data_IF_762014616194
#
_entry.id   IF_762014616194
#
_cell.length_a   1.000
_cell.length_b   1.000
_cell.length_c   1.000
_cell.angle_alpha   90.00
_cell.angle_beta   90.00
_cell.angle_gamma   90.00
#
_symmetry.space_group_name_H-M   'P 1'
#
loop_
_entity.id
_entity.type
_entity.pdbx_description
1 polymer ?
#
# COMPACT_ATOMS: atom_id res chain seq x y z
N UNK A 1 9.33 15.62 61.74
CA UNK A 1 9.25 14.64 61.31
C UNK A 1 10.21 14.52 60.41
N UNK A 2 11.50 13.57 60.47
CA UNK A 2 12.80 13.72 59.72
C UNK A 2 12.73 12.65 58.92
N UNK A 3 12.48 12.75 57.74
CA UNK A 3 13.03 11.49 56.59
C UNK A 3 14.19 12.22 56.00
N UNK A 4 15.55 11.60 55.99
CA UNK A 4 16.38 11.48 55.21
C UNK A 4 16.45 10.13 53.98
N UNK A 5 17.13 10.57 53.35
CA UNK A 5 17.55 9.37 51.86
C UNK A 5 18.23 8.42 52.12
N UNK A 6 18.09 7.52 51.04
CA UNK A 6 18.88 6.57 50.73
C UNK A 6 17.96 5.35 49.78
N UNK A 7 18.25 4.87 48.57
CA UNK A 7 18.71 3.73 48.27
C UNK A 7 17.88 3.83 47.42
N UNK A 8 18.47 2.91 45.72
CA UNK A 8 18.14 1.91 44.92
C UNK A 8 17.33 2.68 43.45
N UNK A 9 17.60 2.92 42.97
CA UNK A 9 18.86 2.14 41.70
C UNK A 9 18.16 0.44 40.90
N UNK A 10 17.48 0.73 39.98
CA UNK A 10 17.36 -0.45 39.56
C UNK A 10 17.21 0.10 37.46
N UNK A 11 17.94 -1.08 36.86
CA UNK A 11 18.58 -0.92 35.61
C UNK A 11 17.83 -1.35 34.17
N UNK A 12 18.06 -1.02 33.01
CA UNK A 12 17.33 -1.41 31.96
C UNK A 12 18.00 -2.93 32.11
N UNK A 13 16.64 -3.29 31.58
CA UNK A 13 16.41 -4.66 30.36
C UNK A 13 14.79 -5.42 31.33
N UNK A 14 13.65 -4.61 30.22
CA UNK A 14 12.42 -5.14 30.17
C UNK A 14 11.76 -4.91 28.97
N UNK A 15 12.02 -5.11 27.83
CA UNK A 15 11.09 -6.45 27.47
C UNK A 15 11.57 -6.73 26.02
N UNK A 16 12.41 -8.02 26.79
CA UNK A 16 12.77 -8.96 25.86
C UNK A 16 12.16 -10.66 26.71
N UNK A 17 11.02 -10.43 26.29
CA UNK A 17 10.30 -11.44 26.84
C UNK A 17 9.00 -11.40 26.55
N UNK A 18 8.23 -12.24 25.51
CA UNK A 18 7.28 -12.77 25.15
C UNK A 18 7.55 -13.58 23.73
N UNK A 19 7.95 -14.47 23.48
CA UNK A 19 7.78 -15.10 22.49
C UNK A 19 7.42 -16.67 23.76
N UNK A 20 6.97 -17.08 22.83
CA UNK A 20 6.25 -18.63 23.17
C UNK A 20 5.34 -18.99 24.40
N UNK A 21 3.98 -19.18 24.26
CA UNK A 21 3.18 -20.56 24.70
C UNK A 21 1.82 -20.12 23.86
N UNK A 22 1.33 -21.20 23.47
CA UNK A 22 0.38 -21.53 22.83
C UNK A 22 1.14 -23.54 22.23
N UNK A 23 0.08 -24.42 22.33
CA UNK A 23 0.27 -25.37 22.17
C UNK A 23 1.30 -26.07 23.72
N UNK A 24 0.61 -26.31 24.25
CA UNK A 24 1.24 -27.71 24.74
C UNK A 24 0.06 -28.05 25.87
N UNK A 25 -0.60 -29.46 25.27
CA UNK A 25 -1.29 -30.15 26.13
C UNK A 25 -1.38 -31.37 25.50
N UNK A 26 -0.92 -32.86 25.48
CA UNK A 26 -1.16 -33.50 26.30
C UNK A 26 -0.16 -35.18 26.91
N UNK A 27 -0.58 -35.53 27.97
CA UNK A 27 0.11 -36.45 29.05
C UNK A 27 0.27 -37.77 28.38
N UNK A 28 1.29 -38.70 27.93
CA UNK A 28 1.74 -39.63 28.65
C UNK A 28 2.70 -40.87 28.59
N UNK A 29 3.73 -41.08 29.83
CA UNK A 29 4.89 -42.12 29.29
C UNK A 29 4.11 -43.75 28.83
N UNK A 30 4.76 -44.08 27.94
CA UNK A 30 5.46 -45.52 28.64
C UNK A 30 6.23 -46.03 27.62
N UNK A 31 6.67 -47.28 28.03
CA UNK A 31 7.95 -47.79 27.57
C UNK A 31 7.77 -49.02 26.13
N UNK A 32 9.04 -48.96 25.42
CA UNK A 32 9.19 -50.59 25.50
C UNK A 32 9.09 -51.62 23.82
N UNK A 33 9.99 -51.59 23.03
CA UNK A 33 10.16 -52.89 22.16
C UNK A 33 9.46 -52.81 21.01
N UNK A 34 10.95 -53.66 19.90
CA UNK A 34 10.51 -53.48 18.65
C UNK A 34 9.60 -53.97 17.97
N UNK A 35 9.19 -53.33 16.82
CA UNK A 35 8.64 -53.80 15.78
C UNK A 35 9.40 -53.21 14.03
N UNK A 36 9.00 -54.20 13.11
CA UNK A 36 9.81 -53.66 11.96
C UNK A 36 9.07 -53.29 11.03
N UNK A 37 9.81 -52.14 10.09
CA UNK A 37 8.99 -52.15 8.50
C UNK A 37 7.65 -51.53 8.57
N UNK A 38 7.52 -50.10 8.17
CA UNK A 38 6.36 -50.16 7.15
C UNK A 38 6.83 -48.28 6.35
N UNK A 39 7.73 -48.18 6.10
CA UNK A 39 8.14 -47.25 5.03
C UNK A 39 7.21 -46.92 3.83
N UNK A 40 5.86 -47.06 4.00
CA UNK A 40 5.23 -46.27 2.90
C UNK A 40 4.07 -45.24 3.37
N UNK A 41 4.68 -44.10 2.76
CA UNK A 41 4.48 -42.81 2.48
C UNK A 41 2.72 -42.69 3.01
N UNK A 42 2.63 -40.81 2.86
CA UNK A 42 3.09 -39.82 2.00
C UNK A 42 3.52 -38.93 1.99
N UNK A 43 4.11 -38.05 1.43
CA UNK A 43 4.25 -36.80 0.25
C UNK A 43 3.06 -36.11 -0.04
N UNK A 44 2.06 -36.01 0.45
CA UNK A 44 0.98 -35.25 0.66
C UNK A 44 1.52 -33.50 1.04
N UNK A 45 2.23 -33.53 2.36
CA UNK A 45 2.37 -32.75 3.23
C UNK A 45 3.18 -31.96 2.73
N UNK A 46 3.79 -31.91 1.51
CA UNK A 46 5.30 -31.37 1.08
C UNK A 46 4.59 -31.23 0.14
N UNK A 47 3.45 -31.69 -0.96
CA UNK A 47 3.12 -31.15 -2.03
C UNK A 47 1.77 -30.33 -1.40
N UNK A 48 1.29 -30.17 -0.56
CA UNK A 48 -0.12 -29.05 -0.44
C UNK A 48 0.84 -28.05 0.08
N UNK A 49 1.89 -27.65 0.60
CA UNK A 49 2.77 -26.60 0.82
C UNK A 49 3.54 -25.79 -0.50
N UNK A 50 3.42 -26.68 -1.40
CA UNK A 50 4.22 -26.60 -2.86
C UNK A 50 3.35 -25.97 -3.90
N UNK A 51 1.49 -26.09 -3.91
CA UNK A 51 0.56 -25.73 -4.48
C UNK A 51 0.27 -24.35 -3.96
N UNK A 52 0.47 -23.79 -3.02
CA UNK A 52 0.14 -22.45 -2.30
C UNK A 52 1.23 -21.57 -2.96
N UNK A 53 1.98 -21.60 -3.23
CA UNK A 53 3.43 -21.13 -3.73
C UNK A 53 3.36 -20.84 -5.61
N UNK A 54 2.01 -21.13 -6.18
CA UNK A 54 1.79 -20.92 -7.76
C UNK A 54 0.70 -20.03 -7.85
N UNK A 55 0.36 -18.81 -7.42
CA UNK A 55 0.10 -17.85 -8.07
C UNK A 55 1.18 -16.16 -7.31
N UNK A 56 2.17 -16.23 -8.09
CA UNK A 56 3.12 -15.17 -7.89
C UNK A 56 2.79 -13.81 -8.35
N UNK A 57 1.44 -13.75 -7.96
CA UNK A 57 1.55 -12.24 -8.23
C UNK A 57 1.03 -11.42 -7.01
N UNK A 58 2.68 -10.28 -6.88
CA UNK A 58 2.63 -9.39 -5.90
C UNK A 58 1.49 -8.11 -5.54
N UNK A 59 0.79 -8.33 -4.54
CA UNK A 59 0.11 -7.49 -4.31
C UNK A 59 -0.14 -6.27 -4.77
N UNK A 60 -0.87 -5.40 -5.56
CA UNK A 60 -0.90 -4.01 -5.66
C UNK A 60 -2.15 -3.48 -5.25
N UNK A 61 -1.56 -2.18 -4.77
CA UNK A 61 -3.08 -1.13 -4.36
C UNK A 61 -2.99 -0.14 -5.52
N UNK A 62 -4.36 -0.09 -6.05
CA UNK A 62 -4.63 1.31 -6.76
C UNK A 62 -5.14 2.25 -5.63
N UNK A 63 -4.59 3.61 -5.56
CA UNK A 63 -4.98 4.24 -4.57
C UNK A 63 -5.69 5.95 -5.46
N UNK A 64 -6.88 6.26 -5.75
CA UNK A 64 -7.25 6.97 -5.60
C UNK A 64 -7.08 8.31 -5.11
N UNK A 65 -7.08 9.01 -4.73
CA UNK A 65 -6.75 10.00 -4.59
C UNK A 65 -7.43 11.58 -4.69
N UNK A 66 -7.77 12.57 -3.97
CA UNK A 66 -8.57 13.55 -4.90
C UNK A 66 -9.88 14.11 -4.48
N UNK A 67 -10.24 15.51 -4.12
CA UNK A 67 -11.32 15.96 -3.53
C UNK A 67 -12.45 15.80 -5.07
N UNK A 68 -13.46 15.17 -4.79
CA UNK A 68 -14.44 15.19 -5.36
C UNK A 68 -15.54 16.58 -5.88
N UNK A 69 -15.82 17.12 -4.87
CA UNK A 69 -16.01 18.08 -4.52
C UNK A 69 -15.27 19.44 -5.57
N UNK A 70 -14.36 19.37 -6.06
CA UNK A 70 -13.41 20.61 -6.64
C UNK A 70 -13.05 19.75 -8.27
N UNK A 71 -14.16 19.60 -9.09
CA UNK A 71 -14.32 19.32 -10.17
C UNK A 71 -13.17 18.12 -10.97
N UNK A 72 -11.57 18.71 -11.51
CA UNK A 72 -10.67 17.91 -12.13
C UNK A 72 -9.96 17.37 -10.59
N UNK A 73 -9.84 17.93 -9.40
CA UNK A 73 -9.05 17.48 -8.23
C UNK A 73 -10.13 16.09 -7.41
N UNK A 74 -11.39 15.77 -7.78
CA UNK A 74 -11.78 14.61 -7.82
C UNK A 74 -11.52 13.96 -8.89
N UNK A 75 -10.50 13.54 -9.29
CA UNK A 75 -9.86 13.08 -10.74
C UNK A 75 -9.21 11.25 -10.15
N UNK A 76 -8.67 11.40 -8.97
CA UNK A 76 -8.15 9.97 -8.65
C UNK A 76 -9.11 9.70 -7.82
N UNK A 77 -10.24 10.20 -7.15
CA UNK A 77 -11.85 9.46 -6.51
C UNK A 77 -12.41 8.65 -8.15
N UNK A 78 -12.82 9.50 -9.19
CA UNK A 78 -13.50 8.99 -10.17
C UNK A 78 -12.47 8.09 -11.24
N UNK A 79 -11.05 7.89 -10.85
CA UNK A 79 -10.22 6.68 -11.72
C UNK A 79 -10.58 5.90 -10.87
N UNK A 80 -10.66 5.85 -9.40
CA UNK A 80 -10.87 4.36 -8.23
C UNK A 80 -12.65 3.75 -9.10
N UNK A 81 -13.17 4.65 -9.03
CA UNK A 81 -14.96 4.44 -8.75
C UNK A 81 -14.81 3.31 -10.24
N UNK A 82 -14.31 4.11 -11.49
CA UNK A 82 -13.97 3.38 -13.08
C UNK A 82 -13.47 2.47 -12.81
N UNK A 83 -12.23 2.06 -12.03
CA UNK A 83 -11.52 0.90 -11.98
C UNK A 83 -12.38 -0.48 -11.50
N UNK A 84 -13.02 -0.18 -10.52
CA UNK A 84 -13.99 -1.05 -9.60
C UNK A 84 -15.10 -1.60 -10.61
N UNK A 85 -14.98 -1.07 -11.46
CA UNK A 85 -16.04 -1.07 -12.70
C UNK A 85 -15.40 -2.60 -13.42
N UNK A 86 -14.37 -2.62 -13.27
CA UNK A 86 -13.68 -3.11 -14.87
C UNK A 86 -13.37 -4.51 -13.94
N UNK A 87 -13.11 -5.65 -14.75
CA UNK A 87 -12.14 -6.98 -14.66
C UNK A 87 -10.94 -6.62 -14.10
N UNK A 88 -10.71 -6.58 -13.15
CA UNK A 88 -9.32 -6.82 -12.57
C UNK A 88 -8.57 -7.81 -12.30
N UNK A 89 -7.02 -8.19 -12.58
CA UNK A 89 -6.28 -9.18 -11.43
C UNK A 89 -6.55 -9.44 -9.99
N UNK A 90 -6.56 -10.53 -9.67
CA UNK A 90 -7.43 -10.83 -8.36
C UNK A 90 -6.41 -10.47 -7.40
N UNK A 91 -5.07 -9.71 -7.45
CA UNK A 91 -3.81 -9.52 -6.77
C UNK A 91 -3.96 -7.70 -7.12
N UNK A 92 -5.17 -7.47 -7.65
CA UNK A 92 -4.84 -5.84 -7.50
C UNK A 92 -6.16 -5.21 -6.41
N UNK A 93 -6.01 -4.34 -5.38
CA UNK A 93 -6.88 -3.75 -4.66
C UNK A 93 -6.99 -2.38 -5.49
N UNK A 94 -8.37 -1.89 -5.07
CA UNK A 94 -8.34 -0.84 -5.75
C UNK A 94 -9.83 0.05 -4.38
N UNK A 95 -8.64 1.03 -4.00
CA UNK A 95 -9.00 2.12 -2.84
C UNK A 95 -9.25 3.38 -3.22
N UNK A 96 -10.91 3.61 -2.80
CA UNK A 96 -10.55 5.27 -3.01
C UNK A 96 -10.94 5.82 -1.33
N UNK A 97 -9.63 6.31 -1.08
CA UNK A 97 -9.15 7.04 -0.35
C UNK A 97 -9.08 8.95 -0.15
N UNK A 98 -9.58 9.05 -1.35
CA UNK A 98 -9.79 10.44 -1.29
C UNK A 98 -8.78 11.37 -1.02
N UNK A 99 -8.85 12.03 0.56
CA UNK A 99 -8.09 12.46 1.25
C UNK A 99 -7.96 12.60 2.67
N UNK A 100 -7.92 11.12 2.88
CA UNK A 100 -7.62 10.86 3.76
C UNK A 100 -6.12 10.70 4.07
N UNK A 101 -5.10 11.42 4.29
CA UNK A 101 -4.24 11.61 4.89
C UNK A 101 -3.10 10.00 5.23
N UNK A 102 -3.02 10.15 6.68
CA UNK A 102 -1.99 9.17 7.20
C UNK A 102 -2.67 8.03 7.21
N UNK A 103 -4.27 7.55 7.44
CA UNK A 103 -4.85 6.56 7.36
C UNK A 103 -4.60 5.51 5.60
N UNK A 104 -4.06 6.36 4.59
CA UNK A 104 -3.28 5.78 3.50
C UNK A 104 -2.00 4.92 3.92
N UNK A 105 -1.37 4.96 5.21
CA UNK A 105 -0.64 4.10 5.44
C UNK A 105 -0.69 2.68 6.00
N UNK A 106 -1.96 2.75 6.55
CA UNK A 106 -2.13 1.68 6.93
C UNK A 106 -2.58 1.12 6.45
N UNK A 107 -3.62 1.47 5.19
CA UNK A 107 -3.98 0.61 3.73
C UNK A 107 -3.24 0.16 3.29
N UNK A 108 -2.49 0.89 2.68
CA UNK A 108 -1.21 0.39 2.18
C UNK A 108 0.38 -0.48 2.62
N UNK A 109 0.31 -0.93 3.83
CA UNK A 109 1.65 -1.51 4.81
C UNK A 109 1.43 -3.00 3.83
N UNK A 110 0.23 -3.70 3.58
CA UNK A 110 0.44 -5.24 3.47
C UNK A 110 0.38 -5.37 1.71
N UNK A 111 0.55 -4.02 0.83
CA UNK A 111 1.00 -4.04 -0.64
C UNK A 111 2.40 -4.29 -0.71
N UNK A 112 2.59 -4.62 -2.26
CA UNK A 112 4.29 -5.27 -2.60
C UNK A 112 4.44 -3.62 -3.71
N UNK A 113 3.55 -3.21 -4.18
CA UNK A 113 3.49 -2.07 -4.99
C UNK A 113 2.10 -1.13 -4.67
N UNK A 114 2.59 0.43 -4.27
CA UNK A 114 1.22 1.10 -4.76
C UNK A 114 1.18 2.01 -5.62
N UNK A 115 0.24 2.13 -6.54
CA UNK A 115 -0.24 2.83 -7.32
C UNK A 115 -1.48 4.02 -7.12
N UNK A 116 -0.60 5.01 -6.90
CA UNK A 116 -1.67 6.36 -6.45
C UNK A 116 -2.17 7.08 -7.71
N UNK A 117 -2.90 7.77 -7.72
CA UNK A 117 -4.42 8.20 -8.88
C UNK A 117 -4.68 9.50 -8.39
N UNK A 118 -4.20 10.83 -8.88
CA UNK A 118 -4.29 12.22 -8.43
C UNK A 118 -4.43 13.09 -9.89
N UNK A 119 -4.66 14.36 -9.12
CA UNK A 119 -5.00 15.29 -10.36
C UNK A 119 -3.49 16.33 -9.81
N UNK A 120 -2.26 16.14 -10.80
CA UNK A 120 -1.57 16.42 -10.52
C UNK A 120 -1.08 17.97 -11.38
N UNK A 121 -0.58 19.21 -11.05
CA UNK A 121 0.06 20.03 -12.10
C UNK A 121 1.71 19.73 -11.97
N UNK A 122 1.80 19.60 -13.44
CA UNK A 122 3.10 19.65 -13.57
C UNK A 122 3.84 20.39 -15.03
N UNK A 123 3.02 21.71 -15.30
CA UNK A 123 3.06 22.41 -16.34
C UNK A 123 2.92 22.04 -17.66
N UNK A 124 1.99 21.01 -17.64
CA UNK A 124 1.71 20.55 -18.83
C UNK A 124 0.32 20.76 -19.87
N UNK A 125 -0.30 20.71 -21.14
CA UNK A 125 -1.31 21.22 -20.95
C UNK A 125 -2.45 19.87 -20.38
N UNK A 126 -3.67 20.18 -20.42
CA UNK A 126 -4.98 20.20 -19.24
C UNK A 126 -5.19 18.72 -20.12
N UNK A 127 -5.23 17.54 -19.07
CA UNK A 127 -5.57 15.85 -19.51
C UNK A 127 -3.65 14.96 -19.91
N UNK A 128 -2.99 15.49 -19.86
CA UNK A 128 -1.64 15.53 -20.10
C UNK A 128 -1.56 14.39 -19.02
N UNK A 129 -1.03 13.19 -19.43
CA UNK A 129 -0.83 11.70 -18.14
C UNK A 129 0.42 11.98 -17.94
N UNK A 130 0.62 11.90 -16.61
CA UNK A 130 2.48 11.53 -16.26
C UNK A 130 2.31 10.40 -14.96
N UNK A 131 3.74 10.21 -15.33
CA UNK A 131 4.19 8.90 -14.30
C UNK A 131 5.35 9.19 -13.33
N UNK A 132 5.45 9.12 -11.91
CA UNK A 132 6.52 9.19 -11.12
C UNK A 132 6.81 8.05 -10.54
N UNK A 133 7.87 7.58 -10.07
CA UNK A 133 8.31 6.85 -9.25
C UNK A 133 8.84 7.55 -7.70
N UNK A 134 7.95 7.37 -6.27
CA UNK A 134 7.84 8.08 -5.66
C UNK A 134 9.36 8.24 -4.82
N UNK A 135 10.46 7.28 -5.03
CA UNK A 135 11.26 7.32 -4.37
C UNK A 135 12.26 8.66 -4.88
N UNK A 136 12.21 8.40 -6.28
CA UNK A 136 13.11 9.44 -7.04
C UNK A 136 12.31 11.01 -6.90
N UNK A 137 10.96 11.12 -5.73
CA UNK A 137 10.48 12.62 -5.88
C UNK A 137 10.85 12.45 -4.10
N UNK A 138 10.32 11.77 -3.39
CA UNK A 138 10.85 12.06 -2.41
C UNK A 138 12.48 12.45 -2.13
N UNK A 139 13.71 11.62 -2.42
CA UNK A 139 14.82 12.09 -2.65
C UNK A 139 15.41 13.66 -3.67
N UNK A 140 14.15 13.54 -4.51
CA UNK A 140 14.93 15.04 -5.78
C UNK A 140 13.70 16.66 -4.87
N UNK A 141 13.95 17.32 -5.75
CA UNK A 141 13.24 18.36 -5.87
C UNK A 141 11.82 17.82 -6.57
N UNK A 142 11.02 18.03 -6.27
CA UNK A 142 9.64 17.92 -6.71
C UNK A 142 9.20 18.58 -8.32
N UNK A 143 8.99 18.10 -8.90
CA UNK A 143 8.35 19.10 -9.85
C UNK A 143 6.95 20.01 -9.21
N UNK A 144 7.23 20.97 -9.35
CA UNK A 144 5.88 21.87 -9.22
C UNK A 144 4.37 21.28 -8.82
N UNK A 145 4.12 20.41 -8.24
CA UNK A 145 3.22 19.60 -7.85
C UNK A 145 1.97 20.82 -7.17
N UNK A 146 1.74 21.43 -7.53
CA UNK A 146 0.62 22.02 -6.55
C UNK A 146 -1.04 22.18 -6.79
N UNK A 147 -1.21 21.22 -5.45
CA UNK A 147 -2.62 20.30 -5.01
C UNK A 147 -2.32 20.41 -3.97
N UNK A 148 -3.06 21.00 -2.57
CA UNK A 148 -3.31 20.96 -1.35
C UNK A 148 -3.28 19.51 -0.71
N UNK A 149 -3.93 18.54 -1.34
CA UNK A 149 -3.76 16.96 -1.04
C UNK A 149 -2.73 16.59 -1.97
N UNK A 150 -1.81 16.71 -2.31
CA UNK A 150 -0.52 16.58 -3.30
C UNK A 150 0.72 16.90 -1.48
N UNK A 151 0.63 17.99 -1.53
CA UNK A 151 1.09 18.50 0.05
C UNK A 151 1.19 16.73 1.37
N UNK A 152 -0.17 17.06 1.30
CA UNK A 152 -0.18 15.68 2.66
C UNK A 152 -0.18 14.45 2.07
N UNK A 153 -0.39 14.25 0.80
CA UNK A 153 0.16 12.87 0.45
C UNK A 153 1.49 12.78 -0.02
N UNK A 154 2.76 13.91 -0.18
CA UNK A 154 4.07 13.86 -0.04
C UNK A 154 4.18 13.21 1.31
N UNK A 155 3.73 14.12 1.79
CA UNK A 155 4.06 14.43 3.45
C UNK A 155 3.54 12.86 3.83
N UNK A 156 2.90 12.43 4.31
CA UNK A 156 2.16 11.21 4.50
C UNK A 156 3.62 10.19 3.78
N UNK A 157 3.73 9.93 2.72
CA UNK A 157 4.64 9.41 2.37
C UNK A 157 6.18 9.59 2.63
N UNK A 158 6.48 10.56 3.21
CA UNK A 158 7.75 11.10 3.69
C UNK A 158 8.13 10.30 5.24
N UNK A 159 6.41 10.28 5.99
CA UNK A 159 6.55 9.80 6.92
C UNK A 159 6.30 8.06 7.08
N UNK A 160 5.59 7.65 5.96
CA UNK A 160 5.67 6.56 5.59
C UNK A 160 7.09 5.72 5.23
N UNK A 161 8.25 6.31 4.54
CA UNK A 161 9.13 5.85 4.30
C UNK A 161 9.88 6.22 5.68
N UNK A 162 10.10 7.06 6.70
CA UNK A 162 11.14 7.25 7.87
C UNK A 162 10.50 6.36 8.55
N UNK A 163 9.29 5.58 8.56
CA UNK A 163 8.66 4.57 9.82
C UNK A 163 8.62 3.13 9.27
N UNK A 164 9.38 2.87 7.90
CA UNK A 164 9.27 1.56 7.04
C UNK A 164 7.69 1.27 6.71
N UNK A 165 6.46 2.28 6.71
CA UNK A 165 5.01 1.38 6.47
C UNK A 165 5.55 1.56 4.56
N UNK A 166 6.49 2.20 3.89
CA UNK A 166 6.27 2.16 2.03
C UNK A 166 6.22 0.78 1.82
N UNK A 167 5.98 0.63 0.47
CA UNK A 167 6.49 -0.45 -0.29
C UNK A 167 7.81 -0.14 -1.09
N UNK A 168 8.42 -0.94 -1.45
CA UNK A 168 9.60 -0.27 -2.20
C UNK A 168 9.29 -0.23 -3.39
N UNK A 169 7.98 0.17 -4.17
CA UNK A 169 7.38 0.21 -5.13
C UNK A 169 6.44 1.00 -5.36
N UNK A 170 6.78 2.61 -5.39
CA UNK A 170 5.38 3.68 -5.32
C UNK A 170 5.62 4.21 -6.40
N UNK A 171 4.12 4.48 -7.23
CA UNK A 171 3.94 5.13 -8.45
C UNK A 171 3.32 6.00 -8.25
N UNK A 172 3.26 7.13 -8.68
CA UNK A 172 2.20 7.86 -9.12
C UNK A 172 1.82 8.05 -10.42
N UNK A 173 0.24 7.99 -10.92
CA UNK A 173 0.22 8.22 -11.90
C UNK A 173 -0.81 9.76 -11.75
N UNK A 174 -0.93 10.77 -12.36
CA UNK A 174 -1.04 11.67 -12.18
C UNK A 174 -1.82 12.60 -13.88
N UNK A 175 -2.87 13.58 -13.41
CA UNK A 175 -2.92 13.93 -14.67
C UNK A 175 -3.21 15.36 -14.29
N UNK A 176 -2.90 16.33 -15.54
CA UNK A 176 -2.74 17.72 -15.48
C UNK A 176 -4.27 18.57 -15.60
N UNK A 177 -4.40 18.83 -14.24
CA UNK A 177 -6.00 19.23 -14.31
C UNK A 177 -6.21 21.07 -14.77
N UNK A 178 -7.77 20.93 -15.07
CA UNK A 178 -8.45 22.48 -16.11
C UNK A 178 -8.79 23.10 -15.54
N UNK A 179 -9.92 22.72 -14.37
CA UNK A 179 -11.00 22.91 -13.11
C UNK A 179 -10.64 22.60 -12.31
N UNK A 180 -10.47 23.75 -10.71
CA UNK A 180 -10.32 23.21 -9.94
C UNK A 180 -11.58 23.73 -8.39
N UNK A 181 -12.11 24.40 -9.41
CA UNK A 181 -13.72 25.06 -8.68
C UNK A 181 -14.45 24.58 -7.97
N UNK A 182 -15.17 24.38 -7.33
CA UNK A 182 -16.56 23.66 -6.72
C UNK A 182 -16.97 23.12 -8.14
N UNK A 183 -17.25 21.90 -7.85
CA UNK A 183 -18.11 21.04 -9.12
C UNK A 183 -17.98 19.62 -8.77
N UNK A 184 -18.83 18.78 -9.29
CA UNK A 184 -18.40 17.50 -9.45
C UNK A 184 -18.38 16.41 -10.44
N UNK A 185 -18.07 17.81 -11.52
CA UNK A 185 -18.16 16.97 -12.91
C UNK A 185 -16.13 16.94 -13.17
N UNK A 186 -15.94 16.57 -13.81
CA UNK A 186 -14.38 16.58 -14.58
C UNK A 186 -15.04 17.01 -16.03
N UNK A 187 -13.77 18.56 -16.55
CA UNK A 187 -13.52 18.80 -17.20
C UNK A 187 -13.85 18.03 -18.52
N UNK A 188 -14.16 19.04 -19.78
CA UNK A 188 -13.90 18.12 -20.86
C UNK A 188 -12.76 17.56 -21.48
N UNK A 189 -11.28 18.30 -21.14
CA UNK A 189 -10.03 18.09 -20.87
C UNK A 189 -9.94 17.03 -20.36
N UNK A 190 -10.00 16.84 -18.94
CA UNK A 190 -9.23 15.59 -18.42
C UNK A 190 -10.85 14.46 -18.52
N UNK A 191 -11.55 14.68 -18.82
CA UNK A 191 -13.04 13.78 -19.41
C UNK A 191 -12.35 13.01 -20.35
N UNK A 192 -11.98 13.52 -21.82
CA UNK A 192 -11.18 13.29 -22.85
C UNK A 192 -10.24 12.29 -23.02
N UNK A 193 -9.64 12.21 -22.02
CA UNK A 193 -7.89 11.40 -21.23
C UNK A 193 -8.66 10.67 -20.31
N UNK A 194 -9.42 10.34 -19.69
CA UNK A 194 -9.82 9.77 -19.20
C UNK A 194 -9.61 8.32 -18.81
N UNK A 195 -9.99 7.25 -20.00
CA UNK A 195 -9.36 6.57 -20.51
C UNK A 195 -7.90 5.89 -20.74
N UNK A 196 -7.21 7.01 -21.30
CA UNK A 196 -5.68 6.87 -21.48
C UNK A 196 -5.24 7.27 -19.89
N UNK A 197 -5.79 7.64 -19.03
CA UNK A 197 -5.36 7.54 -17.20
C UNK A 197 -5.77 5.90 -16.74
N UNK A 198 -7.17 5.42 -17.17
CA UNK A 198 -7.21 4.13 -16.69
C UNK A 198 -6.15 2.93 -17.39
N UNK A 199 -5.97 3.54 -18.33
CA UNK A 199 -4.96 2.33 -18.97
C UNK A 199 -3.62 2.57 -18.54
N UNK A 200 -2.88 3.52 -18.15
CA UNK A 200 -1.79 3.87 -17.91
C UNK A 200 -1.54 2.86 -16.40
N UNK A 201 -2.48 3.60 -15.14
CA UNK A 201 -2.81 2.37 -14.35
C UNK A 201 -2.70 0.78 -14.68
N UNK A 202 -3.39 0.60 -15.94
CA UNK A 202 -3.36 -0.51 -15.77
C UNK A 202 -1.74 -1.63 -16.34
N UNK A 203 -1.50 -0.53 -16.77
CA UNK A 203 -0.26 -0.76 -17.42
C UNK A 203 1.08 -1.22 -16.34
N UNK A 204 0.99 -0.05 -15.75
CA UNK A 204 1.18 -0.03 -14.16
C UNK A 204 1.46 -1.58 -12.92
N UNK A 205 -0.02 -1.79 -12.99
CA UNK A 205 -0.28 -3.10 -12.54
C UNK A 205 0.00 -4.57 -13.70
N UNK A 206 0.33 -4.60 -14.74
CA UNK A 206 0.63 -5.15 -15.24
C UNK A 206 2.12 -5.84 -15.38
N UNK A 207 2.79 -4.48 -15.47
CA UNK A 207 4.39 -4.93 -15.42
C UNK A 207 5.00 -5.06 -14.25
N UNK A 208 5.98 -6.39 -14.29
CA UNK A 208 7.20 -6.86 -13.47
C UNK A 208 7.79 -5.67 -12.81
N UNK A 209 7.83 -5.42 -11.59
CA UNK A 209 8.78 -4.37 -11.06
C UNK A 209 10.28 -4.53 -11.17
#
# INVERSE_FOLDING_TARGET
MTFDPTGCGLNIDCVCSLQRNKYARFSKRDNGSDLQRDERQPRVISAVRAQQESSSSRPIAVVGVGNILLSDEGVGVHAARGLKERSLPPYVRVFELGTRGLEILETIEEFEKVVFIDAVRFGASPGSVGRWHVGKVIDGSPPSMVSLHQMDLLTTLKIGRATAKLPDDVVIIGIEPKVLTPGLELSSEVRAKFDELLNSVLKECSAPG
#
